data_IF_725783122131
#
_entry.id   IF_725783122131
#
_cell.length_a   1.000
_cell.length_b   1.000
_cell.length_c   1.000
_cell.angle_alpha   90.00
_cell.angle_beta   90.00
_cell.angle_gamma   90.00
#
_symmetry.space_group_name_H-M   'P 1'
#
loop_
_entity.id
_entity.type
_entity.pdbx_description
1 polymer ?
#
# COMPACT_ATOMS: atom_id res chain seq x y z
N UNK A 1 25.71 58.35 -8.56
CA UNK A 1 24.97 57.35 -8.27
C UNK A 1 26.09 56.18 -8.62
N UNK A 2 26.56 55.42 -7.16
CA UNK A 2 27.70 54.43 -7.10
C UNK A 2 26.23 52.99 -6.91
N UNK A 3 26.95 51.97 -7.58
CA UNK A 3 26.19 50.94 -7.45
C UNK A 3 27.25 50.31 -6.51
N UNK A 4 26.11 49.40 -5.76
CA UNK A 4 26.51 48.89 -4.54
C UNK A 4 26.93 47.25 -4.68
N UNK A 5 27.67 46.34 -5.39
CA UNK A 5 28.21 45.11 -5.67
C UNK A 5 28.83 44.18 -4.35
N UNK A 6 27.83 44.25 -3.57
CA UNK A 6 28.31 43.41 -1.96
C UNK A 6 27.30 42.25 -2.11
N UNK A 7 26.94 41.21 -2.49
CA UNK A 7 26.48 39.86 -1.98
C UNK A 7 26.25 39.07 -3.03
N UNK A 8 27.16 38.13 -3.97
CA UNK A 8 27.06 37.35 -4.40
C UNK A 8 27.65 35.97 -3.81
N UNK A 9 26.94 35.68 -2.55
CA UNK A 9 27.20 34.26 -1.83
C UNK A 9 27.64 33.30 -2.41
N UNK A 10 28.53 32.32 -3.09
CA UNK A 10 28.17 30.96 -4.42
C UNK A 10 27.69 30.22 -3.64
N UNK A 11 26.49 29.35 -4.15
CA UNK A 11 26.05 28.33 -3.10
C UNK A 11 27.09 27.28 -3.46
N UNK A 12 26.68 26.07 -2.87
CA UNK A 12 27.87 25.33 -2.67
C UNK A 12 27.29 24.10 -3.64
N UNK A 13 27.98 23.69 -5.02
CA UNK A 13 28.10 22.05 -5.74
C UNK A 13 27.34 21.21 -4.70
N UNK A 14 26.35 20.75 -5.10
CA UNK A 14 25.66 19.39 -3.90
C UNK A 14 27.07 18.75 -4.80
N UNK A 15 26.83 17.61 -3.22
CA UNK A 15 28.49 16.30 -3.17
C UNK A 15 27.04 15.80 -4.00
N UNK A 16 28.35 14.94 -4.95
CA UNK A 16 28.03 13.43 -5.67
C UNK A 16 28.07 12.60 -4.97
N UNK A 17 26.90 11.78 -4.35
CA UNK A 17 26.56 10.52 -3.89
C UNK A 17 25.70 11.32 -2.50
N UNK A 18 25.52 11.86 -2.20
CA UNK A 18 23.55 11.56 -1.53
C UNK A 18 22.86 12.24 -2.36
N UNK A 19 22.12 10.84 -3.07
CA UNK A 19 20.83 10.45 -3.43
C UNK A 19 19.73 11.55 -2.82
N UNK A 20 19.36 12.22 -3.46
CA UNK A 20 18.17 13.67 -3.13
C UNK A 20 17.23 12.33 -2.72
N UNK A 21 17.10 12.63 -1.00
CA UNK A 21 15.65 12.11 -0.37
C UNK A 21 14.88 13.22 -1.59
N UNK A 22 14.14 12.51 -1.81
CA UNK A 22 12.89 12.82 -2.93
C UNK A 22 11.79 13.33 -1.74
N UNK A 23 12.10 14.78 -2.39
CA UNK A 23 11.31 15.75 -1.13
C UNK A 23 10.04 15.69 -2.29
N UNK A 24 8.87 14.73 -1.89
CA UNK A 24 7.54 14.33 -2.18
C UNK A 24 7.20 16.33 -1.72
N UNK A 25 6.63 16.99 -3.05
CA UNK A 25 6.02 17.78 -2.71
C UNK A 25 4.83 18.30 -2.30
N UNK A 26 4.75 17.53 -1.19
CA UNK A 26 3.48 17.47 -0.11
C UNK A 26 2.99 18.15 -0.48
N UNK A 27 1.26 18.26 -1.21
CA UNK A 27 -0.04 19.20 -0.66
C UNK A 27 0.63 20.03 0.44
N UNK A 28 0.08 20.93 0.71
CA UNK A 28 0.39 22.18 1.92
C UNK A 28 -0.56 21.57 3.04
N UNK A 29 -0.10 20.35 3.50
CA UNK A 29 -0.88 20.17 4.44
C UNK A 29 -0.72 21.28 5.70
N UNK A 30 -0.91 21.93 6.02
CA UNK A 30 -0.46 22.58 7.31
C UNK A 30 -0.45 22.71 8.52
N UNK A 31 -0.67 21.03 8.58
CA UNK A 31 -1.23 20.38 10.02
C UNK A 31 -0.54 19.08 9.97
N UNK A 32 0.47 18.43 9.19
CA UNK A 32 1.12 17.64 9.45
C UNK A 32 2.57 18.04 10.51
N UNK A 33 1.82 17.30 11.98
CA UNK A 33 3.21 17.57 13.01
C UNK A 33 4.08 16.54 12.62
N UNK A 34 5.38 16.46 12.67
CA UNK A 34 6.83 16.11 12.57
C UNK A 34 6.40 15.13 14.01
N UNK A 35 6.65 14.01 14.14
CA UNK A 35 6.99 12.92 14.84
C UNK A 35 5.53 11.85 15.24
N UNK A 36 4.35 12.52 15.00
CA UNK A 36 3.11 11.65 15.27
C UNK A 36 2.54 11.36 13.64
N UNK A 37 1.49 10.41 13.70
CA UNK A 37 0.89 9.94 12.31
C UNK A 37 -0.48 11.17 12.46
N UNK A 38 -0.36 11.50 11.20
CA UNK A 38 -1.84 12.49 10.88
C UNK A 38 -3.42 11.99 11.61
N UNK A 39 -3.56 10.78 11.59
CA UNK A 39 -4.62 10.46 12.18
C UNK A 39 -4.20 8.70 13.34
N UNK A 40 -5.11 8.11 13.66
CA UNK A 40 -5.19 7.52 14.78
C UNK A 40 -5.72 5.81 13.83
N UNK A 41 -5.18 4.41 14.03
CA UNK A 41 -4.82 3.50 13.22
C UNK A 41 -6.48 3.11 12.85
N UNK A 42 -7.36 3.07 13.96
CA UNK A 42 -8.68 2.51 13.45
C UNK A 42 -9.65 3.87 13.10
N UNK A 43 -9.18 5.15 12.91
CA UNK A 43 -9.57 6.42 12.01
C UNK A 43 -10.28 6.15 11.10
N UNK A 44 -10.31 5.08 10.22
CA UNK A 44 -10.71 4.87 8.97
C UNK A 44 -12.19 5.04 8.59
N UNK A 45 -12.76 4.85 9.62
CA UNK A 45 -14.21 5.28 9.38
C UNK A 45 -14.43 6.88 8.96
N UNK A 46 -13.63 7.79 9.64
CA UNK A 46 -13.24 8.89 9.55
C UNK A 46 -13.59 9.44 8.31
N UNK A 47 -13.02 8.53 6.53
CA UNK A 47 -12.87 8.97 5.80
C UNK A 47 -12.96 7.56 5.00
N UNK A 48 -14.66 7.84 4.79
CA UNK A 48 -15.71 6.33 4.08
C UNK A 48 -14.98 6.10 3.01
N UNK A 49 -14.72 7.41 2.08
CA UNK A 49 -14.49 6.96 0.50
C UNK A 49 -12.66 6.73 0.77
N UNK A 50 -12.15 6.74 1.17
CA UNK A 50 -11.03 6.51 1.11
C UNK A 50 -10.82 4.21 1.87
N UNK A 51 -11.71 4.61 2.83
CA UNK A 51 -11.78 3.48 3.71
C UNK A 51 -12.56 2.07 2.65
N UNK A 52 -13.72 2.63 1.87
CA UNK A 52 -14.05 2.42 0.57
C UNK A 52 -13.17 1.69 -0.03
N UNK A 53 -12.27 2.64 -0.75
CA UNK A 53 -11.22 2.79 -1.61
C UNK A 53 -10.55 1.67 -1.18
N UNK A 54 -9.96 1.52 -0.45
CA UNK A 54 -8.55 0.69 0.38
C UNK A 54 -9.91 -0.95 0.76
N UNK A 55 -10.87 -0.85 0.76
CA UNK A 55 -11.28 -2.15 1.19
C UNK A 55 -12.00 -2.61 -0.26
N UNK A 56 -12.19 -2.02 -1.12
CA UNK A 56 -12.86 -2.81 -2.20
C UNK A 56 -11.70 -2.74 -3.10
N UNK A 57 -10.99 -1.92 -3.51
CA UNK A 57 -9.93 -2.13 -4.84
C UNK A 57 -8.48 -2.42 -3.83
N UNK A 58 -8.08 -2.92 -2.62
CA UNK A 58 -7.01 -3.27 -1.91
C UNK A 58 -5.78 -3.38 -3.13
N UNK A 59 -5.89 -4.32 -4.12
CA UNK A 59 -5.27 -4.45 -4.87
C UNK A 59 -4.44 -3.41 -5.67
N UNK A 60 -5.03 -2.43 -5.77
CA UNK A 60 -5.13 -0.97 -6.82
C UNK A 60 -4.34 0.23 -5.82
N UNK A 61 -4.49 0.09 -4.69
CA UNK A 61 -4.27 0.84 -3.49
C UNK A 61 -3.04 0.53 -3.15
N UNK A 62 -2.63 -0.81 -2.85
CA UNK A 62 -1.34 -1.16 -2.34
C UNK A 62 -0.50 -1.51 -3.65
N UNK A 63 -0.46 -1.65 -5.01
CA UNK A 63 0.33 -1.22 -6.07
C UNK A 63 0.36 0.18 -6.48
N UNK A 64 -0.35 1.06 -5.94
CA UNK A 64 0.10 2.70 -6.65
C UNK A 64 0.69 2.92 -5.12
N UNK A 65 0.76 2.58 -3.95
CA UNK A 65 1.87 2.45 -2.85
C UNK A 65 2.92 2.51 -3.27
N UNK A 66 3.06 1.20 -3.92
CA UNK A 66 4.14 0.59 -3.85
C UNK A 66 5.20 1.36 -5.02
N UNK A 67 4.61 1.78 -6.07
CA UNK A 67 4.98 2.22 -7.22
C UNK A 67 5.29 4.04 -7.07
N UNK A 68 4.69 4.46 -6.00
CA UNK A 68 4.41 5.92 -5.46
C UNK A 68 5.83 5.82 -4.19
N UNK A 69 6.23 4.62 -3.53
CA UNK A 69 7.35 4.95 -2.53
C UNK A 69 8.71 4.00 -2.28
N UNK A 70 8.41 3.05 -3.34
CA UNK A 70 9.34 1.80 -2.86
C UNK A 70 9.75 1.92 -4.84
N UNK A 71 8.99 2.05 -5.88
CA UNK A 71 9.41 1.86 -6.95
C UNK A 71 10.80 2.65 -7.85
N UNK A 72 11.88 2.88 -8.01
CA UNK A 72 12.55 4.11 -8.42
C UNK A 72 12.83 4.20 -10.22
N UNK A 73 12.00 3.04 -11.07
CA UNK A 73 11.93 2.78 -12.07
C UNK A 73 11.39 3.71 -12.99
N UNK A 74 11.81 3.57 -14.19
CA UNK A 74 11.28 4.62 -15.32
C UNK A 74 9.21 3.95 -15.87
N UNK A 75 9.29 2.66 -16.01
CA UNK A 75 7.93 2.22 -16.04
C UNK A 75 6.67 1.72 -14.99
N UNK A 76 6.58 2.48 -14.53
CA UNK A 76 5.66 2.84 -13.32
C UNK A 76 4.81 2.76 -13.83
N UNK A 77 3.80 2.87 -14.74
CA UNK A 77 2.54 2.47 -15.30
C UNK A 77 2.37 0.96 -15.32
N UNK A 78 3.26 0.63 -16.11
CA UNK A 78 3.63 -1.24 -16.20
C UNK A 78 3.21 -1.91 -15.03
N UNK A 79 4.59 -1.47 -14.44
CA UNK A 79 4.54 -1.99 -12.98
C UNK A 79 3.65 -1.97 -11.84
N UNK A 80 3.08 -1.04 -12.36
CA UNK A 80 1.58 -0.89 -11.28
C UNK A 80 0.16 -1.69 -11.64
N UNK A 81 0.25 -1.88 -13.29
CA UNK A 81 -0.68 -2.66 -13.46
C UNK A 81 -0.50 -4.14 -13.52
N UNK A 82 0.78 -4.73 -13.92
CA UNK A 82 0.89 -6.48 -13.35
C UNK A 82 0.96 -6.56 -11.95
N UNK A 83 1.41 -5.30 -10.76
CA UNK A 83 1.52 -5.41 -9.76
C UNK A 83 -0.23 -6.40 -9.00
N UNK A 84 -0.76 -4.78 -9.75
CA UNK A 84 -2.42 -5.05 -9.57
C UNK A 84 -3.24 -6.42 -10.22
N UNK A 85 -2.60 -6.96 -11.01
CA UNK A 85 -2.83 -8.05 -11.70
C UNK A 85 -3.01 -9.37 -11.01
N UNK A 86 -1.62 -9.09 -10.35
CA UNK A 86 -1.22 -10.22 -9.90
C UNK A 86 -1.87 -10.31 -8.16
N UNK A 87 -1.99 -8.97 -7.44
CA UNK A 87 -2.55 -9.22 -6.33
C UNK A 87 -4.15 -9.47 -6.68
N UNK A 88 -5.40 -8.72 -7.19
CA UNK A 88 -6.07 -9.50 -7.63
C UNK A 88 -6.70 -10.81 -8.23
N UNK A 89 -5.24 -11.60 -8.54
CA UNK A 89 -5.75 -12.80 -8.64
C UNK A 89 -5.29 -13.63 -7.72
N UNK A 90 -4.86 -13.35 -6.69
CA UNK A 90 -4.29 -13.68 -5.41
C UNK A 90 -5.01 -13.65 -4.39
N UNK A 91 -6.24 -12.28 -4.37
CA UNK A 91 -6.98 -12.52 -3.33
C UNK A 91 -8.60 -13.08 -4.09
N UNK A 92 -8.21 -13.11 -5.60
CA UNK A 92 -9.81 -13.83 -6.22
C UNK A 92 -9.06 -15.53 -6.07
N UNK A 93 -8.43 -15.93 -5.83
CA UNK A 93 -7.90 -17.49 -5.27
C UNK A 93 -8.34 -17.26 -4.09
N UNK A 94 -7.66 -16.41 -3.38
CA UNK A 94 -7.95 -16.84 -1.82
C UNK A 94 -9.17 -16.95 -1.27
N UNK A 95 -10.35 -15.91 -2.29
CA UNK A 95 -11.96 -16.10 -2.12
C UNK A 95 -12.71 -17.53 -2.31
N UNK A 96 -12.39 -17.59 -3.45
CA UNK A 96 -12.74 -19.27 -3.93
C UNK A 96 -12.17 -20.32 -3.10
N UNK A 97 -11.02 -19.97 -2.52
CA UNK A 97 -10.19 -21.32 -1.85
C UNK A 97 -11.09 -21.41 -0.72
N UNK A 98 -11.27 -20.20 0.26
CA UNK A 98 -12.08 -20.47 1.48
C UNK A 98 -13.48 -20.30 1.35
N UNK A 99 -14.55 -20.14 -0.14
CA UNK A 99 -15.69 -20.69 -0.21
C UNK A 99 -15.55 -21.88 -0.57
N UNK A 100 -14.74 -22.57 -1.16
CA UNK A 100 -14.88 -23.96 -1.32
C UNK A 100 -15.10 -25.01 0.20
N UNK A 101 -13.43 -24.06 1.18
CA UNK A 101 -13.84 -25.10 2.29
C UNK A 101 -14.92 -24.53 2.89
N UNK A 102 -15.91 -23.76 3.44
CA UNK A 102 -16.73 -23.28 3.62
C UNK A 102 -18.18 -24.33 3.31
N UNK A 103 -18.30 -24.41 1.70
CA UNK A 103 -19.37 -25.32 1.51
C UNK A 103 -18.64 -26.73 2.02
N UNK A 104 -17.56 -27.08 1.72
CA UNK A 104 -17.32 -29.10 2.19
C UNK A 104 -17.71 -28.73 3.65
N UNK A 105 -17.52 -27.41 4.81
CA UNK A 105 -17.66 -27.83 6.27
C UNK A 105 -19.23 -28.40 6.72
N UNK A 106 -20.05 -27.96 5.53
CA UNK A 106 -21.36 -28.54 5.85
C UNK A 106 -22.06 -29.57 5.22
N UNK A 107 -21.57 -30.59 5.93
CA UNK A 107 -22.05 -31.73 5.33
C UNK A 107 -23.30 -32.23 4.96
N UNK A 108 -23.96 -32.32 3.79
CA UNK A 108 -25.78 -32.63 4.06
C UNK A 108 -25.50 -33.99 4.53
N UNK A 109 -26.53 -34.18 5.76
CA UNK A 109 -26.55 -35.44 6.05
C UNK A 109 -27.38 -37.08 5.09
N UNK A 110 -27.76 -36.27 3.65
CA UNK A 110 -28.15 -37.33 2.78
C UNK A 110 -27.24 -37.78 2.09
N UNK A 111 -25.85 -37.34 1.83
CA UNK A 111 -25.05 -37.73 0.64
C UNK A 111 -24.45 -39.16 0.87
N UNK A 112 -24.59 -39.87 0.63
CA UNK A 112 -24.31 -41.53 1.31
C UNK A 112 -23.33 -42.05 -0.41
N UNK A 113 -24.07 -41.41 -1.42
CA UNK A 113 -23.86 -41.88 -2.82
C UNK A 113 -22.56 -41.26 -3.75
N UNK A 114 -22.01 -40.57 -3.33
CA UNK A 114 -21.37 -39.42 -4.27
C UNK A 114 -19.88 -39.40 -4.32
N UNK A 115 -18.71 -40.20 -3.66
CA UNK A 115 -17.69 -39.74 -2.84
C UNK A 115 -16.91 -41.23 -3.52
N UNK A 116 -16.34 -41.24 -4.91
CA UNK A 116 -15.32 -41.51 -5.70
C UNK A 116 -14.85 -40.46 -6.24
N UNK A 117 -12.99 -40.15 -6.01
CA UNK A 117 -12.05 -39.19 -6.56
C UNK A 117 -12.39 -38.01 -7.20
N UNK A 118 -11.76 -37.30 -6.64
CA UNK A 118 -11.54 -35.93 -6.85
C UNK A 118 -10.19 -35.91 -6.13
N UNK A 119 -8.94 -36.33 -7.03
CA UNK A 119 -7.93 -36.17 -6.06
C UNK A 119 -6.91 -35.12 -7.10
N UNK A 120 -7.87 -34.52 -7.93
CA UNK A 120 -7.30 -33.39 -8.72
C UNK A 120 -7.90 -32.04 -8.16
N UNK A 121 -8.57 -32.34 -7.61
CA UNK A 121 -9.34 -31.33 -6.67
C UNK A 121 -8.69 -30.55 -5.44
N UNK A 122 -8.02 -31.74 -5.51
CA UNK A 122 -6.92 -31.61 -3.89
C UNK A 122 -5.45 -30.43 -4.59
N UNK A 123 -5.04 -30.88 -5.53
CA UNK A 123 -3.76 -30.65 -5.85
C UNK A 123 -4.09 -28.97 -6.21
N UNK A 124 -5.62 -28.80 -7.23
CA UNK A 124 -5.81 -27.29 -7.86
C UNK A 124 -6.02 -26.60 -6.61
N UNK A 125 -6.76 -26.88 -5.46
CA UNK A 125 -6.84 -26.12 -4.10
C UNK A 125 -5.64 -25.80 -3.68
N UNK A 126 -4.36 -26.42 -3.14
CA UNK A 126 -3.65 -26.67 -2.79
C UNK A 126 -2.75 -25.34 -3.41
N UNK A 127 -2.75 -25.43 -4.81
CA UNK A 127 -1.87 -23.98 -5.63
C UNK A 127 -2.40 -23.08 -5.70
N UNK A 128 -4.28 -22.64 -5.89
CA UNK A 128 -4.96 -21.83 -5.47
C UNK A 128 -4.20 -20.99 -4.06
N UNK A 129 -4.48 -22.09 -3.36
CA UNK A 129 -3.79 -21.57 -1.59
C UNK A 129 -2.66 -20.95 -1.86
N UNK A 130 -2.01 -21.47 -2.27
CA UNK A 130 -0.25 -21.08 -2.44
C UNK A 130 -0.18 -19.70 -3.25
N UNK A 131 -0.69 -19.27 -4.26
CA UNK A 131 -1.00 -18.34 -5.22
C UNK A 131 -1.53 -17.22 -4.54
N UNK A 132 -2.83 -17.37 -3.63
CA UNK A 132 -3.45 -16.82 -2.82
C UNK A 132 -2.16 -16.05 -1.31
N UNK A 133 -1.79 -17.27 -0.98
CA UNK A 133 -0.68 -16.86 0.17
C UNK A 133 0.52 -15.90 -0.38
N UNK A 134 0.88 -16.21 -1.31
CA UNK A 134 2.52 -15.17 -2.30
C UNK A 134 1.52 -13.81 -1.86
N UNK A 135 0.79 -13.51 -2.53
CA UNK A 135 -0.22 -12.39 -2.64
C UNK A 135 -0.23 -11.61 -1.63
N UNK A 136 -1.14 -11.87 -0.82
CA UNK A 136 -1.32 -11.62 0.83
C UNK A 136 0.06 -11.46 1.46
N UNK A 137 1.15 -12.22 1.51
CA UNK A 137 2.41 -12.04 2.26
C UNK A 137 2.99 -11.00 1.13
N UNK A 138 3.04 -10.63 -0.20
CA UNK A 138 3.17 -9.52 -0.94
C UNK A 138 2.75 -8.57 -0.38
N UNK A 139 1.32 -8.24 -0.72
CA UNK A 139 0.73 -6.88 0.22
C UNK A 139 1.01 -6.28 1.15
N UNK A 140 1.39 -7.50 2.32
CA UNK A 140 1.74 -6.94 3.73
C UNK A 140 3.05 -6.79 3.29
N UNK A 141 4.05 -7.38 3.16
CA UNK A 141 5.42 -6.75 3.00
C UNK A 141 5.38 -5.66 1.87
N UNK A 142 4.78 -4.73 1.17
CA UNK A 142 4.66 -3.50 0.52
C UNK A 142 3.77 -2.75 1.09
N UNK A 143 3.12 -2.91 2.17
CA UNK A 143 2.16 -2.54 3.28
C UNK A 143 3.29 -2.05 4.54
N UNK A 144 4.06 -3.03 4.78
CA UNK A 144 4.87 -2.63 5.93
C UNK A 144 5.91 -1.76 5.11
N UNK A 145 6.85 -1.92 4.83
CA UNK A 145 7.90 -0.83 3.61
C UNK A 145 7.72 0.21 3.59
N UNK A 146 6.35 0.17 3.13
CA UNK A 146 5.60 1.75 2.71
C UNK A 146 5.66 2.72 3.83
N UNK A 147 4.87 2.03 5.07
CA UNK A 147 4.37 2.31 6.23
C UNK A 147 5.96 2.82 6.96
N UNK A 148 7.09 2.08 6.82
CA UNK A 148 8.05 2.26 7.68
C UNK A 148 8.95 3.03 6.69
N UNK A 149 8.83 3.88 5.74
CA UNK A 149 9.20 4.69 4.96
C UNK A 149 8.74 6.18 5.06
N UNK A 150 7.64 6.12 5.20
CA UNK A 150 6.61 7.42 5.65
C UNK A 150 7.45 7.33 7.18
N UNK A 151 7.02 6.72 8.05
CA UNK A 151 7.73 6.80 9.55
C UNK A 151 8.93 7.36 9.47
N UNK A 152 10.07 6.59 8.81
CA UNK A 152 11.34 7.36 8.82
C UNK A 152 11.37 8.45 8.38
N UNK A 153 11.04 8.84 7.25
CA UNK A 153 10.39 10.65 6.58
C UNK A 153 10.16 11.13 7.59
N UNK A 154 8.90 10.94 8.26
CA UNK A 154 8.70 12.12 9.17
C UNK A 154 8.81 11.71 10.86
N UNK A 155 10.37 11.13 11.12
CA UNK A 155 10.60 10.79 12.45
C UNK A 155 9.45 10.24 13.17
N UNK A 156 8.63 9.76 12.68
CA UNK A 156 7.17 8.92 13.85
C UNK A 156 7.86 8.08 14.57
N UNK A 157 7.78 8.01 15.85
CA UNK A 157 8.78 6.79 16.71
C UNK A 157 6.85 5.59 16.71
N UNK A 158 7.84 4.18 16.92
CA UNK A 158 7.19 3.18 17.32
C UNK A 158 6.42 3.91 18.94
N UNK A 159 5.26 3.23 19.25
CA UNK A 159 4.34 3.54 20.35
C UNK A 159 4.25 1.90 20.47
N UNK A 160 4.02 0.95 19.96
CA UNK A 160 3.21 -0.07 20.64
C UNK A 160 4.37 -1.64 20.36
N UNK A 161 5.18 -1.44 19.68
CA UNK A 161 6.07 -2.86 19.25
C UNK A 161 6.99 -2.61 18.90
N UNK A 162 8.13 -2.51 19.15
CA UNK A 162 9.77 -2.46 19.35
C UNK A 162 10.11 -3.09 18.01
N UNK A 163 10.39 -2.43 16.59
CA UNK A 163 10.97 -2.81 15.78
C UNK A 163 9.96 -4.12 14.66
N UNK A 164 8.52 -3.93 15.62
CA UNK A 164 7.67 -5.05 14.42
C UNK A 164 6.12 -4.21 14.34
N UNK A 165 6.54 -2.61 15.07
CA UNK A 165 4.64 -2.25 14.42
C UNK A 165 4.56 -2.24 13.35
N UNK A 166 5.25 -1.96 12.22
CA UNK A 166 4.70 -2.23 10.95
C UNK A 166 3.83 -3.21 10.30
N UNK A 167 4.81 -4.14 11.39
CA UNK A 167 4.15 -5.79 10.66
C UNK A 167 3.22 -6.24 11.38
N UNK A 168 2.67 -5.82 12.14
CA UNK A 168 1.24 -5.97 13.18
C UNK A 168 0.68 -5.31 12.61
N UNK A 169 0.85 -3.82 12.11
CA UNK A 169 -0.52 -2.94 11.88
C UNK A 169 -0.90 -3.72 10.15
N UNK A 170 -0.17 -3.92 9.19
CA UNK A 170 0.14 -4.34 8.40
C UNK A 170 -0.47 -5.73 8.12
N UNK A 171 -0.59 -6.91 9.11
CA UNK A 171 -0.87 -8.18 9.35
C UNK A 171 -2.54 -8.38 9.03
N UNK A 172 -2.89 -7.25 10.59
CA UNK A 172 -4.26 -7.38 11.55
C UNK A 172 -5.01 -6.17 11.44
N UNK A 173 -4.26 -5.35 10.33
CA UNK A 173 -5.55 -3.85 10.32
C UNK A 173 -5.22 -3.61 8.74
N UNK A 174 -4.57 -4.05 7.99
CA UNK A 174 -4.22 -3.94 6.38
C UNK A 174 -4.69 -2.51 5.88
N UNK A 175 -5.98 -2.76 6.19
CA UNK A 175 -7.28 -1.69 5.63
C UNK A 175 -6.85 -0.44 6.35
N UNK A 176 -6.66 -0.35 7.37
CA UNK A 176 -6.81 0.80 8.27
C UNK A 176 -5.16 1.55 8.01
N UNK A 177 -4.50 0.70 8.34
CA UNK A 177 -2.95 0.75 8.09
C UNK A 177 -2.68 1.82 6.72
N UNK A 178 -3.75 1.48 5.56
CA UNK A 178 -3.27 1.64 3.91
C UNK A 178 -4.26 2.95 4.09
N UNK A 179 -5.51 3.46 5.21
CA UNK A 179 -5.94 4.49 5.25
C UNK A 179 -5.04 5.83 6.03
N UNK A 180 -4.47 5.27 6.68
CA UNK A 180 -3.52 6.20 7.94
C UNK A 180 -2.14 6.44 7.13
N UNK A 181 -1.61 5.49 6.19
CA UNK A 181 -0.92 5.73 4.71
C UNK A 181 -0.85 7.04 4.38
N UNK A 182 -2.38 6.98 3.46
CA UNK A 182 -2.71 7.60 2.05
C UNK A 182 -3.60 9.02 3.12
N UNK A 183 -3.55 9.16 4.05
CA UNK A 183 -3.88 9.96 5.03
C UNK A 183 -2.57 10.87 5.62
N UNK A 184 -1.34 10.61 5.77
CA UNK A 184 -0.59 10.99 6.40
C UNK A 184 0.44 11.61 4.91
N UNK A 185 0.24 11.45 3.97
CA UNK A 185 0.66 11.37 2.55
C UNK A 185 -0.07 12.37 1.48
N UNK A 186 -1.64 12.80 2.00
CA UNK A 186 -2.20 13.91 1.40
C UNK A 186 -3.43 13.31 0.11
N UNK A 187 -3.42 11.96 0.39
CA UNK A 187 -4.10 11.11 -0.64
C UNK A 187 -5.42 10.54 -0.39
N UNK A 188 -6.16 11.84 0.07
CA UNK A 188 -7.61 11.68 0.93
C UNK A 188 -8.43 12.51 -0.11
N UNK A 189 -9.80 12.70 0.20
CA UNK A 189 -10.97 12.62 -0.53
C UNK A 189 -10.78 13.17 -1.82
N UNK A 190 -10.90 14.30 -2.88
CA UNK A 190 -10.63 14.58 -3.84
C UNK A 190 -9.20 14.37 -4.57
N UNK A 191 -8.68 14.42 -3.52
CA UNK A 191 -6.79 14.53 -4.24
C UNK A 191 -6.16 12.88 -4.31
N UNK A 192 -7.50 11.70 -4.70
CA UNK A 192 -7.17 11.03 -4.70
C UNK A 192 -8.11 10.17 -6.04
N UNK A 193 -7.22 9.37 -6.68
CA UNK A 193 -7.41 9.14 -8.19
C UNK A 193 -6.73 7.34 -8.17
N UNK A 194 -8.10 6.55 -8.19
CA UNK A 194 -7.95 4.92 -8.80
C UNK A 194 -7.30 4.93 -9.77
N UNK A 195 -7.87 5.41 -11.17
CA UNK A 195 -7.12 5.47 -11.95
C UNK A 195 -5.43 6.08 -12.58
N UNK A 196 -4.74 6.81 -11.30
CA UNK A 196 -3.62 7.02 -12.05
C UNK A 196 -2.89 6.31 -11.20
N UNK A 197 -1.58 5.94 -11.54
CA UNK A 197 -0.56 5.65 -11.18
C UNK A 197 -0.17 5.34 -9.66
N UNK A 198 -0.01 7.18 -9.15
CA UNK A 198 0.63 7.39 -8.47
C UNK A 198 -0.20 7.49 -7.24
N UNK A 199 -1.90 7.46 -7.83
CA UNK A 199 -2.82 7.36 -6.46
C UNK A 199 -3.10 8.99 -6.65
N UNK A 200 -2.82 10.27 -7.19
CA UNK A 200 -3.14 11.74 -7.32
C UNK A 200 -3.31 12.17 -8.97
N UNK A 201 -4.02 13.15 -9.11
CA UNK A 201 -3.97 13.46 -10.33
C UNK A 201 -3.10 14.48 -10.92
N UNK A 202 -1.57 14.57 -10.17
CA UNK A 202 -1.06 15.53 -10.33
C UNK A 202 -0.12 14.65 -11.15
N UNK A 203 0.13 14.67 -12.88
CA UNK A 203 0.71 14.21 -13.40
C UNK A 203 2.39 13.89 -13.11
N UNK A 204 2.91 13.08 -12.95
CA UNK A 204 4.42 12.55 -11.87
C UNK A 204 5.60 13.06 -12.70
N UNK A 205 4.87 13.93 -13.94
CA UNK A 205 5.75 14.24 -15.12
C UNK A 205 6.56 15.64 -14.65
N UNK A 206 6.33 16.33 -13.01
CA UNK A 206 7.04 17.68 -12.60
C UNK A 206 8.23 17.10 -11.60
N UNK A 207 8.85 15.74 -11.39
CA UNK A 207 9.60 15.68 -10.75
C UNK A 207 11.07 15.16 -11.38
#
# INVERSE_FOLDING_TARGET
>A
MSANTDNYKPVAAPRPGAVPAVVVHAVPVSHIQEGRWASSLFSCTQDWCSCIAVWCCLPITTSQLFVRFLYKGTQRPLVCVLLTLFLTLGFTCTAVSQQYQTEKAHPLEDASEAWEEDEDASSTLALVGFVGSLASCLACIITMKVRKQIRDAYKIREENCAGCEDCCCASWCGVCTQCQIMRQVGLTYGNYSLFSAGGNETPAFLV
#
